data_IF_352058264929
#
_entry.id   IF_352058264929
#
_cell.length_a   1.000
_cell.length_b   1.000
_cell.length_c   1.000
_cell.angle_alpha   90.00
_cell.angle_beta   90.00
_cell.angle_gamma   90.00
#
_symmetry.space_group_name_H-M   'P 1'
#
loop_
_entity.id
_entity.type
_entity.pdbx_description
1 polymer ?
#
# COMPACT_ATOMS: atom_id res chain seq x y z
N UNK A 1 29.68 -1.54 22.60
CA UNK A 1 30.48 -1.45 21.85
C UNK A 1 30.39 -0.24 21.82
N UNK A 2 31.71 -0.17 21.01
CA UNK A 2 31.88 1.50 20.50
C UNK A 2 32.15 1.54 18.99
N UNK A 3 31.12 2.13 18.26
CA UNK A 3 31.24 1.85 16.89
C UNK A 3 31.55 3.12 16.29
N UNK A 4 33.24 2.87 15.14
CA UNK A 4 33.14 3.99 14.77
C UNK A 4 32.73 4.33 12.96
N UNK A 5 31.94 5.52 13.03
CA UNK A 5 30.60 5.50 11.94
C UNK A 5 31.45 6.84 11.39
N UNK A 6 31.88 6.86 9.49
CA UNK A 6 32.53 7.95 9.03
C UNK A 6 31.17 8.86 8.55
N UNK A 7 31.34 10.08 9.35
CA UNK A 7 30.56 11.33 9.42
C UNK A 7 30.71 12.42 7.97
N UNK A 8 29.73 12.46 7.65
CA UNK A 8 29.73 13.25 6.14
C UNK A 8 29.93 14.53 7.02
N UNK A 9 30.52 16.03 6.85
CA UNK A 9 29.89 17.14 7.31
C UNK A 9 29.37 18.07 6.05
N UNK A 10 28.05 18.17 5.65
CA UNK A 10 27.18 18.69 4.95
C UNK A 10 27.59 20.07 4.29
N UNK A 11 28.36 20.88 5.35
CA UNK A 11 28.82 22.17 5.38
C UNK A 11 30.26 22.39 4.89
N UNK A 12 30.96 21.29 5.39
CA UNK A 12 32.45 21.25 4.97
C UNK A 12 33.24 20.74 4.03
N UNK A 13 31.74 19.32 3.14
CA UNK A 13 32.35 19.05 2.36
C UNK A 13 33.40 17.30 2.75
N UNK A 14 33.85 17.38 4.31
CA UNK A 14 34.42 16.63 5.13
C UNK A 14 33.94 15.54 5.47
N UNK A 15 34.83 14.12 5.61
CA UNK A 15 34.51 13.16 6.11
C UNK A 15 35.17 13.24 7.44
N UNK A 16 34.50 12.93 8.53
CA UNK A 16 35.20 12.71 9.91
C UNK A 16 34.64 11.66 10.41
N UNK A 17 35.59 10.80 11.29
CA UNK A 17 35.52 9.83 11.99
C UNK A 17 34.79 10.13 13.46
N UNK A 18 33.63 9.75 13.53
CA UNK A 18 33.15 10.08 14.58
C UNK A 18 32.92 8.52 15.63
N UNK A 19 32.70 8.60 17.05
CA UNK A 19 32.95 7.15 17.82
C UNK A 19 31.31 7.53 18.74
N UNK A 20 30.83 6.54 18.08
CA UNK A 20 29.60 6.36 18.82
C UNK A 20 28.89 5.19 19.97
N UNK A 21 27.94 5.71 21.22
CA UNK A 21 28.23 4.34 21.87
C UNK A 21 26.95 3.66 21.32
N UNK A 22 27.39 2.23 20.90
CA UNK A 22 25.85 2.00 20.21
C UNK A 22 25.90 0.57 20.93
N UNK A 23 24.75 0.22 21.67
CA UNK A 23 24.19 -1.23 22.32
C UNK A 23 23.18 -1.84 21.10
N UNK A 24 24.04 -2.83 20.66
CA UNK A 24 23.70 -3.51 19.25
C UNK A 24 22.66 -4.08 19.31
N UNK A 25 20.74 -4.86 19.19
CA UNK A 25 20.03 -5.59 19.81
C UNK A 25 20.50 -6.91 18.98
N UNK A 26 20.65 -7.79 20.12
CA UNK A 26 21.76 -9.20 19.32
C UNK A 26 20.28 -9.85 19.09
N UNK A 27 19.39 -10.12 19.39
CA UNK A 27 17.79 -10.91 18.93
C UNK A 27 17.75 -10.21 17.57
N UNK A 28 17.38 -10.52 16.93
CA UNK A 28 16.71 -10.33 15.52
C UNK A 28 15.20 -10.90 15.38
N UNK A 29 14.43 -10.13 15.64
CA UNK A 29 12.97 -10.71 14.96
C UNK A 29 12.49 -10.68 13.84
N UNK A 30 12.84 -11.46 12.91
CA UNK A 30 12.44 -11.48 11.98
C UNK A 30 11.22 -11.15 11.64
N UNK A 31 9.57 -12.13 12.13
CA UNK A 31 8.74 -11.68 11.98
C UNK A 31 7.74 -10.26 12.20
N UNK A 32 8.82 -9.20 13.13
CA UNK A 32 8.44 -8.04 13.44
C UNK A 32 8.76 -6.71 12.51
N UNK A 33 10.23 -7.30 11.85
CA UNK A 33 10.55 -6.62 10.73
C UNK A 33 9.73 -6.82 9.47
N UNK A 34 9.63 -8.51 8.82
CA UNK A 34 8.65 -8.60 8.16
C UNK A 34 6.94 -7.98 7.90
N UNK A 35 6.87 -7.98 9.20
CA UNK A 35 5.19 -7.30 9.54
C UNK A 35 5.29 -5.47 9.02
N UNK A 36 6.84 -4.91 9.45
CA UNK A 36 6.49 -3.28 9.39
C UNK A 36 7.11 -3.28 8.28
N UNK A 37 8.04 -4.08 6.92
CA UNK A 37 7.93 -3.75 5.50
C UNK A 37 6.65 -4.49 4.90
N UNK A 38 6.34 -5.23 5.50
CA UNK A 38 4.82 -5.82 4.19
C UNK A 38 4.00 -4.42 4.88
N UNK A 39 3.75 -3.97 6.00
CA UNK A 39 2.96 -2.42 5.97
C UNK A 39 3.50 -1.54 5.66
N UNK A 40 4.44 -1.11 5.20
CA UNK A 40 5.34 0.04 4.35
C UNK A 40 4.73 -0.07 3.23
N UNK A 41 5.37 -1.51 2.68
CA UNK A 41 4.76 -1.53 1.22
C UNK A 41 3.02 -1.52 0.69
N UNK A 42 2.45 -1.76 1.95
CA UNK A 42 1.03 -1.83 1.66
C UNK A 42 0.82 -0.50 1.32
N UNK A 43 0.97 0.48 2.01
CA UNK A 43 0.67 1.46 2.39
C UNK A 43 1.09 2.61 1.01
N UNK A 44 2.12 2.20 0.38
CA UNK A 44 2.90 2.76 -0.90
C UNK A 44 2.05 2.42 -2.23
N UNK A 45 1.54 1.34 -1.76
CA UNK A 45 0.13 1.06 -3.11
C UNK A 45 -0.97 1.72 -3.48
N UNK A 46 -0.63 2.29 -4.83
CA UNK A 46 -1.99 3.24 -5.20
C UNK A 46 -2.65 2.44 -5.67
N UNK A 47 -3.91 2.13 -5.99
CA UNK A 47 -4.97 1.87 -6.56
C UNK A 47 -5.42 2.91 -7.75
N UNK A 48 -4.84 2.06 -8.97
CA UNK A 48 -5.71 2.81 -10.14
C UNK A 48 -6.58 1.73 -11.02
N UNK A 49 -7.16 0.84 -10.05
CA UNK A 49 -8.12 0.01 -11.16
C UNK A 49 -9.63 0.76 -10.70
N UNK A 50 -9.81 0.91 -11.76
CA UNK A 50 -11.81 1.67 -11.02
C UNK A 50 -12.33 1.10 -12.76
N UNK A 51 -13.42 0.82 -11.82
CA UNK A 51 -14.33 0.33 -13.33
C UNK A 51 -15.92 1.18 -13.06
N UNK A 52 -16.42 1.63 -14.30
CA UNK A 52 -17.88 2.34 -13.86
C UNK A 52 -19.04 1.11 -13.72
N UNK A 53 -19.81 1.37 -12.66
CA UNK A 53 -20.81 0.77 -12.25
C UNK A 53 -22.12 1.07 -12.88
N UNK A 54 -23.11 0.52 -13.16
CA UNK A 54 -24.19 1.20 -14.29
C UNK A 54 -24.85 2.18 -14.17
N UNK A 55 -24.80 3.26 -12.78
CA UNK A 55 -25.32 4.67 -12.67
C UNK A 55 -23.82 5.25 -13.29
N UNK A 56 -22.56 4.88 -13.12
CA UNK A 56 -21.99 6.12 -14.14
C UNK A 56 -21.68 5.91 -14.88
N UNK A 57 -22.19 4.18 -15.72
CA UNK A 57 -22.39 4.85 -17.22
C UNK A 57 -22.59 5.56 -17.99
N UNK A 58 -22.54 6.16 -19.03
CA UNK A 58 -22.81 7.21 -20.00
C UNK A 58 -24.27 6.34 -20.35
N UNK A 59 -25.75 6.82 -20.29
CA UNK A 59 -26.59 6.38 -21.46
C UNK A 59 -27.64 6.60 -21.05
N UNK A 60 -29.13 6.10 -21.59
CA UNK A 60 -30.21 6.70 -21.28
C UNK A 60 -31.15 5.44 -19.54
N UNK A 61 -30.91 6.27 -18.83
CA UNK A 61 -31.68 5.60 -17.95
C UNK A 61 -33.60 5.01 -17.79
N UNK A 62 -33.76 4.84 -19.71
CA UNK A 62 -35.06 4.88 -19.67
C UNK A 62 -35.46 3.18 -19.64
N UNK A 63 -36.71 2.99 -19.16
CA UNK A 63 -37.25 1.35 -19.20
C UNK A 63 -37.01 0.86 -20.61
N UNK A 64 -36.66 0.43 -21.17
CA UNK A 64 -36.53 -0.32 -22.95
C UNK A 64 -37.91 -0.94 -22.96
N UNK A 65 -38.03 -1.58 -22.33
CA UNK A 65 -39.93 -2.22 -22.76
C UNK A 65 -40.57 -2.13 -21.42
N UNK A 66 -41.99 -2.28 -21.98
CA UNK A 66 -42.94 -2.31 -21.03
C UNK A 66 -42.44 -3.68 -20.32
N UNK A 67 -43.27 -3.85 -18.77
CA UNK A 67 -43.16 -4.53 -17.74
C UNK A 67 -43.39 -6.15 -18.53
N UNK A 68 -44.70 -6.36 -18.99
CA UNK A 68 -45.05 -7.40 -19.75
C UNK A 68 -45.85 -7.02 -20.52
N UNK A 69 -46.20 -8.06 -21.72
CA UNK A 69 -46.70 -8.12 -23.19
C UNK A 69 -46.17 -8.11 -24.18
N UNK A 70 -44.31 -8.22 -23.47
CA UNK A 70 -43.80 -8.05 -25.02
C UNK A 70 -43.05 -9.99 -25.09
N UNK A 71 -43.29 -10.41 -24.66
CA UNK A 71 -42.62 -11.78 -24.53
C UNK A 71 -40.83 -11.66 -24.28
N UNK A 72 -40.25 -10.58 -23.93
CA UNK A 72 -38.86 -10.69 -24.04
C UNK A 72 -38.09 -10.55 -22.12
N UNK A 73 -37.61 -10.72 -21.80
CA UNK A 73 -37.14 -10.94 -19.73
C UNK A 73 -37.09 -9.57 -19.65
N UNK A 74 -37.65 -9.41 -18.56
CA UNK A 74 -37.79 -8.07 -17.80
C UNK A 74 -35.96 -7.31 -17.48
N UNK A 75 -36.50 -6.19 -18.25
CA UNK A 75 -35.08 -5.29 -17.64
C UNK A 75 -35.51 -3.78 -17.54
N UNK A 76 -34.42 -3.38 -16.34
CA UNK A 76 -34.90 -1.94 -15.95
C UNK A 76 -34.21 -0.64 -16.65
N UNK A 77 -32.96 -1.24 -17.43
CA UNK A 77 -32.12 -0.29 -17.87
C UNK A 77 -31.03 -0.91 -18.95
N UNK A 78 -31.15 -0.41 -19.62
CA UNK A 78 -29.78 -0.87 -20.97
C UNK A 78 -28.55 -0.78 -20.47
N UNK A 79 -28.35 0.09 -19.49
CA UNK A 79 -26.51 0.08 -18.64
C UNK A 79 -26.43 -0.82 -17.58
N UNK A 80 -27.42 -2.38 -17.31
CA UNK A 80 -27.19 -3.09 -16.37
C UNK A 80 -25.97 -3.87 -16.98
N UNK A 81 -25.67 -4.82 -16.02
CA UNK A 81 -24.30 -5.82 -16.48
C UNK A 81 -24.54 -6.23 -17.56
N UNK A 82 -25.39 -7.20 -17.55
CA UNK A 82 -25.95 -8.39 -18.80
C UNK A 82 -25.75 -7.62 -20.39
N UNK A 83 -25.94 -6.47 -20.31
CA UNK A 83 -25.73 -6.06 -21.84
C UNK A 83 -24.61 -5.13 -22.51
N UNK A 84 -23.95 -5.34 -23.23
CA UNK A 84 -22.98 -5.14 -23.54
C UNK A 84 -23.03 -3.51 -23.50
N UNK A 85 -21.81 -2.90 -23.19
CA UNK A 85 -21.73 -1.63 -23.31
C UNK A 85 -22.60 -1.61 -21.65
N UNK A 86 -22.95 -2.16 -21.12
CA UNK A 86 -23.55 -1.62 -19.61
C UNK A 86 -22.27 -1.64 -18.54
N UNK A 87 -22.32 -1.39 -17.17
CA UNK A 87 -21.29 -0.95 -16.00
C UNK A 87 -21.49 -2.87 -15.56
N UNK A 88 -20.06 -2.98 -14.79
CA UNK A 88 -19.78 -3.66 -13.93
C UNK A 88 -20.66 -3.94 -12.52
N UNK A 89 -20.54 -4.98 -11.96
CA UNK A 89 -21.36 -5.44 -11.00
C UNK A 89 -19.90 -6.20 -10.14
N UNK A 90 -19.60 -5.48 -9.00
CA UNK A 90 -18.53 -6.11 -8.04
C UNK A 90 -17.02 -5.37 -9.16
N UNK A 91 -16.89 -4.87 -9.48
CA UNK A 91 -15.77 -4.68 -10.30
C UNK A 91 -14.94 -4.06 -9.42
N UNK A 92 -13.81 -3.84 -9.38
CA UNK A 92 -12.65 -2.84 -8.51
C UNK A 92 -13.05 -1.60 -8.04
N UNK A 93 -12.92 -0.95 -7.64
CA UNK A 93 -13.40 0.31 -7.01
C UNK A 93 -12.13 1.64 -5.96
N UNK A 94 -12.16 2.72 -6.86
CA UNK A 94 -11.24 3.17 -5.46
C UNK A 94 -11.23 2.87 -3.89
N UNK A 95 -9.63 2.32 -3.50
CA UNK A 95 -10.16 2.03 -2.22
C UNK A 95 -8.32 2.37 -1.86
N UNK A 96 -8.12 2.82 -0.13
CA UNK A 96 -6.81 3.32 0.27
C UNK A 96 -6.47 2.10 0.72
N UNK A 97 -5.22 1.30 0.31
CA UNK A 97 -4.32 0.37 1.06
C UNK A 97 -3.60 1.23 2.54
N UNK A 98 -4.36 1.30 3.25
CA UNK A 98 -3.82 1.09 4.73
C UNK A 98 -3.64 0.23 5.71
N UNK A 99 -2.22 0.25 6.00
CA UNK A 99 -1.98 -0.83 7.43
C UNK A 99 -1.53 0.10 8.52
N UNK A 100 -1.76 -0.35 9.47
CA UNK A 100 -1.85 0.74 11.04
C UNK A 100 -0.36 -0.20 11.26
N UNK A 101 0.95 0.22 11.06
CA UNK A 101 1.76 -0.55 12.57
C UNK A 101 2.31 0.71 13.36
N UNK A 102 2.38 0.37 14.87
CA UNK A 102 2.36 0.94 15.97
C UNK A 102 3.91 1.59 15.76
N UNK A 103 3.52 2.98 16.64
CA UNK A 103 4.88 3.54 16.06
C UNK A 103 6.21 3.06 17.25
N UNK A 104 6.18 2.32 18.18
CA UNK A 104 6.83 1.50 18.64
C UNK A 104 7.39 0.27 18.15
N UNK A 105 7.06 -0.86 16.98
CA UNK A 105 7.09 -1.19 16.52
C UNK A 105 7.78 -1.15 15.65
N UNK A 106 7.61 -0.43 14.42
CA UNK A 106 8.56 0.70 13.30
C UNK A 106 9.95 1.02 13.77
N UNK A 107 9.37 1.76 15.19
CA UNK A 107 11.46 2.42 16.02
C UNK A 107 12.36 1.23 15.97
N UNK A 108 10.96 -0.25 16.69
CA UNK A 108 12.18 -1.47 17.46
C UNK A 108 12.62 -2.05 15.68
N UNK A 109 11.77 -2.45 14.91
CA UNK A 109 12.19 -2.90 13.39
C UNK A 109 13.35 -1.84 12.71
N UNK A 110 13.03 -0.66 12.82
CA UNK A 110 14.38 0.25 12.25
C UNK A 110 15.78 -0.04 13.66
N UNK A 111 15.73 0.04 14.47
CA UNK A 111 16.77 -0.55 15.68
C UNK A 111 17.46 -1.43 15.83
N UNK A 112 16.92 -2.96 15.01
CA UNK A 112 17.33 -4.17 14.90
C UNK A 112 17.97 -4.01 13.41
N UNK A 113 17.43 -3.48 12.26
CA UNK A 113 18.18 -3.22 10.87
C UNK A 113 19.25 -2.65 11.14
N UNK A 114 19.74 -1.39 11.70
CA UNK A 114 20.79 -0.81 12.06
C UNK A 114 21.96 -1.64 12.53
N UNK A 115 21.19 -2.27 13.98
CA UNK A 115 21.90 -3.07 14.81
C UNK A 115 22.75 -4.29 13.57
N UNK A 116 22.23 -4.98 13.20
CA UNK A 116 22.55 -5.90 12.01
C UNK A 116 23.67 -5.13 11.32
N UNK A 117 22.98 -4.33 10.31
CA UNK A 117 24.22 -3.88 9.49
C UNK A 117 25.48 -3.14 10.24
N UNK A 118 25.87 -2.76 11.45
CA UNK A 118 26.59 -2.54 12.12
C UNK A 118 27.30 -3.54 12.61
N UNK A 119 27.14 -4.84 13.14
CA UNK A 119 26.99 -6.06 13.11
C UNK A 119 27.73 -6.81 12.24
N UNK A 120 27.36 -6.54 10.84
CA UNK A 120 27.77 -7.15 9.80
C UNK A 120 29.16 -6.29 9.11
N UNK A 121 29.24 -4.92 9.57
CA UNK A 121 30.23 -3.93 9.28
C UNK A 121 29.69 -3.46 7.55
N UNK A 122 29.03 -3.21 7.46
CA UNK A 122 28.20 -2.65 6.08
C UNK A 122 27.46 -1.50 6.20
N UNK A 123 28.40 -0.80 7.54
CA UNK A 123 27.91 0.86 7.14
C UNK A 123 28.60 1.85 7.54
#
# INVERSE_FOLDING_TARGET
MSVKLDTLNTKENKVSKKQYKFEPIEEINVGLLHQVVKGSRTNFRNNTASVKTRAQVSGTGAKPWAQKGTGRARQGSLRSPQFVGGGVAHGPGTRVYKDRTPKKMKSKALAMAISQRILEESV
#
